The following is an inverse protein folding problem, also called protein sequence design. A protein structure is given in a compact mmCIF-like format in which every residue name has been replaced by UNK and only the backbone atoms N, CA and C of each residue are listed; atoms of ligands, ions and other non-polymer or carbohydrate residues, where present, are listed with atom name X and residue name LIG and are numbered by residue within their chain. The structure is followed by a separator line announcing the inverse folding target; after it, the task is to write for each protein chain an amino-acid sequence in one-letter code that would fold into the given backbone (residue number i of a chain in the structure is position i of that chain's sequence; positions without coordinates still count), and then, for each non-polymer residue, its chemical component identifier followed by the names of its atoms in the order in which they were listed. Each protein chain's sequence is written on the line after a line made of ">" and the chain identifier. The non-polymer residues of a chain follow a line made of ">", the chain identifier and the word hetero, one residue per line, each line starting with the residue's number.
data_IF_427856882041
#
_entry.id   IF_427856882041
#
_cell.length_a   1.000
_cell.length_b   1.000
_cell.length_c   1.000
_cell.angle_alpha   90.00
_cell.angle_beta   90.00
_cell.angle_gamma   90.00
#
_symmetry.space_group_name_H-M   'P 1'
#
loop_
_entity.id
_entity.type
_entity.pdbx_description
1 polymer ?
#
# COMPACT_ATOMS: atom_id res chain seq x y z
N UNK A 1 -19.94 -19.91 11.31
CA UNK A 1 -19.08 -19.59 9.81
C UNK A 1 -17.94 -18.25 10.52
N UNK A 2 -16.74 -17.90 10.70
CA UNK A 2 -16.42 -16.73 10.92
C UNK A 2 -16.27 -16.13 9.44
N UNK A 3 -17.02 -15.14 9.15
CA UNK A 3 -16.55 -14.48 8.39
C UNK A 3 -15.47 -14.16 7.99
N UNK A 4 -14.43 -14.07 7.54
CA UNK A 4 -12.96 -13.44 7.09
C UNK A 4 -13.77 -11.94 6.75
N UNK A 5 -13.99 -10.98 7.46
CA UNK A 5 -13.94 -9.69 6.37
C UNK A 5 -12.29 -9.19 6.08
N UNK A 6 -11.01 -9.80 5.44
CA UNK A 6 -10.51 -9.25 5.50
C UNK A 6 -10.15 -7.95 4.82
N UNK A 7 -9.66 -7.12 5.95
CA UNK A 7 -9.98 -5.89 5.59
C UNK A 7 -9.22 -5.46 4.25
N UNK A 8 -9.57 -4.68 2.58
CA UNK A 8 -8.53 -4.62 1.93
C UNK A 8 -8.29 -3.20 1.95
N UNK A 9 -7.11 -2.83 0.66
CA UNK A 9 -6.98 -1.26 1.09
C UNK A 9 -7.89 -0.22 0.89
N UNK A 10 -8.98 -0.92 0.14
CA UNK A 10 -10.21 -0.23 0.01
C UNK A 10 -10.81 0.50 1.09
N UNK A 11 -10.62 -0.18 2.21
CA UNK A 11 -11.24 0.13 3.36
C UNK A 11 -10.42 1.86 3.79
N UNK A 12 -9.69 2.43 3.36
CA UNK A 12 -9.57 3.83 3.24
C UNK A 12 -10.28 4.51 2.48
N UNK A 13 -10.87 3.84 1.60
CA UNK A 13 -11.94 4.67 0.59
C UNK A 13 -12.80 5.44 2.23
N UNK A 14 -13.04 6.85 1.57
CA UNK A 14 -14.06 7.61 2.75
C UNK A 14 -13.30 8.19 4.14
N UNK A 15 -12.36 7.68 3.83
CA UNK A 15 -11.29 8.10 5.34
C UNK A 15 -10.58 9.36 5.23
N UNK A 16 -10.66 10.48 6.26
CA UNK A 16 -9.76 11.45 5.60
C UNK A 16 -8.23 11.48 6.91
N UNK A 17 -7.04 11.18 5.48
CA UNK A 17 -5.85 11.07 6.00
C UNK A 17 -5.22 12.22 6.92
N UNK A 18 -4.59 12.02 8.24
CA UNK A 18 -3.58 13.05 8.98
C UNK A 18 -2.50 13.45 8.56
N UNK A 19 -1.78 12.09 8.36
CA UNK A 19 -0.12 11.47 7.91
C UNK A 19 -0.39 10.54 7.17
N UNK A 20 0.87 10.89 6.58
CA UNK A 20 1.44 9.79 5.63
C UNK A 20 2.67 9.40 6.15
N UNK A 21 3.29 8.69 6.42
CA UNK A 21 4.67 8.43 6.95
C UNK A 21 4.88 6.88 5.78
N UNK A 22 6.66 7.21 4.94
CA UNK A 22 7.07 6.31 4.18
C UNK A 22 8.97 6.97 4.62
N UNK A 23 9.15 6.27 5.72
CA UNK A 23 10.72 6.43 6.26
C UNK A 23 11.46 5.22 5.56
N UNK A 24 11.07 4.19 4.91
CA UNK A 24 11.41 3.10 4.69
C UNK A 24 10.77 2.22 3.25
N UNK A 25 11.99 2.04 2.65
CA UNK A 25 11.40 1.64 1.36
C UNK A 25 10.25 0.12 1.40
N UNK A 26 10.76 -0.62 2.35
CA UNK A 26 9.48 -1.63 2.82
C UNK A 26 7.91 -1.22 3.76
N UNK A 27 7.65 -0.11 3.71
CA UNK A 27 6.45 0.26 4.74
C UNK A 27 5.94 2.08 3.86
N UNK A 28 4.89 1.58 4.21
CA UNK A 28 4.06 2.76 4.29
C UNK A 28 2.78 2.82 5.33
N UNK A 29 2.48 4.10 6.15
CA UNK A 29 2.04 4.13 6.73
C UNK A 29 1.33 5.30 6.95
N UNK A 30 -0.18 5.05 7.04
CA UNK A 30 -1.36 6.05 6.95
C UNK A 30 -2.30 6.40 8.36
N UNK A 31 -2.39 7.44 8.77
CA UNK A 31 -3.04 7.72 9.98
C UNK A 31 -4.20 8.54 9.59
N UNK A 32 -5.25 8.07 10.47
CA UNK A 32 -7.04 8.53 10.19
C UNK A 32 -6.77 9.17 11.17
N UNK A 33 -7.84 10.72 10.60
CA UNK A 33 -8.91 11.58 11.47
C UNK A 33 -9.04 10.36 12.58
N UNK A 34 -9.45 9.59 12.12
CA UNK A 34 -10.84 8.99 13.76
C UNK A 34 -9.90 8.03 14.45
N UNK A 35 -8.23 8.08 14.48
CA UNK A 35 -7.83 7.72 15.46
C UNK A 35 -7.06 6.11 14.90
N UNK A 36 -7.60 5.40 13.65
CA UNK A 36 -7.00 4.33 13.32
C UNK A 36 -5.98 4.72 11.91
N UNK A 37 -4.77 3.73 12.18
CA UNK A 37 -3.75 3.87 11.15
C UNK A 37 -3.64 2.27 10.80
N UNK A 38 -3.07 2.56 9.46
CA UNK A 38 -2.89 0.88 8.48
C UNK A 38 -2.03 0.85 8.24
N UNK A 39 -0.88 0.30 7.14
CA UNK A 39 0.06 0.42 6.94
C UNK A 39 0.25 -0.59 5.50
N UNK A 40 1.05 -0.45 4.55
CA UNK A 40 1.33 -1.32 3.31
C UNK A 40 2.92 -1.69 4.11
N UNK A 41 2.96 -3.15 3.90
CA UNK A 41 4.09 -3.30 4.44
C UNK A 41 4.75 -4.89 3.71
N UNK A 42 6.24 -5.18 3.51
CA UNK A 42 6.21 -6.92 3.10
C UNK A 42 7.49 -7.46 4.11
N UNK A 43 6.81 -8.56 4.48
CA UNK A 43 8.10 -8.81 5.30
C UNK A 43 8.76 -9.91 4.53
N UNK A 44 10.39 -9.33 4.53
CA UNK A 44 11.14 -10.25 3.42
C UNK A 44 11.59 -11.33 4.25
N UNK A 45 11.83 -11.99 3.37
CA UNK A 45 12.68 -12.91 3.39
C UNK A 45 13.63 -13.37 2.20
N UNK A 46 14.69 -14.60 2.49
CA UNK A 46 15.88 -14.28 1.64
C UNK A 46 15.90 -14.31 0.22
N UNK A 47 15.02 -14.54 -0.79
CA UNK A 47 14.80 -14.81 -2.01
C UNK A 47 14.03 -13.59 -2.88
N UNK A 48 13.58 -13.08 -2.21
CA UNK A 48 12.43 -11.82 -2.54
C UNK A 48 12.88 -10.68 -2.08
N UNK A 49 12.54 -9.59 -3.24
CA UNK A 49 13.08 -8.15 -2.50
C UNK A 49 11.18 -7.70 -2.90
N UNK A 50 10.56 -6.87 -2.08
CA UNK A 50 9.32 -6.20 -2.16
C UNK A 50 9.52 -4.92 -1.58
N UNK A 51 9.41 -3.43 -2.45
CA UNK A 51 10.02 -2.72 -2.32
C UNK A 51 9.00 -1.45 -2.51
N UNK A 52 8.75 -0.52 -2.22
CA UNK A 52 8.09 1.19 -2.80
C UNK A 52 9.58 1.01 -3.76
N UNK A 53 8.72 1.45 -4.92
CA UNK A 53 9.67 1.73 -6.30
C UNK A 53 9.54 3.32 -6.58
N UNK A 54 8.14 4.05 -6.52
CA UNK A 54 7.99 5.11 -6.55
C UNK A 54 6.81 5.70 -5.88
N UNK A 55 6.89 6.99 -5.37
CA UNK A 55 5.63 7.61 -5.72
C UNK A 55 5.43 8.84 -6.31
N UNK A 56 4.54 9.10 -7.05
CA UNK A 56 3.59 9.62 -8.26
C UNK A 56 2.69 10.10 -7.44
N UNK A 57 2.94 12.09 -7.52
CA UNK A 57 2.43 12.53 -6.68
C UNK A 57 2.83 13.66 -4.99
N UNK A 58 1.92 14.31 -4.49
CA UNK A 58 2.11 14.61 -3.23
C UNK A 58 1.66 14.27 -2.19
N UNK A 59 1.97 13.42 -1.13
CA UNK A 59 1.15 12.96 0.02
C UNK A 59 0.70 14.59 0.72
N UNK A 60 1.02 15.51 0.85
CA UNK A 60 0.36 16.74 1.40
C UNK A 60 -0.46 17.00 0.47
N UNK A 61 -1.06 16.35 -0.47
CA UNK A 61 -2.58 16.55 -1.18
C UNK A 61 -3.53 15.71 -0.68
N UNK A 62 -2.95 14.80 0.14
CA UNK A 62 -3.88 13.58 0.77
C UNK A 62 -4.17 14.16 2.13
N UNK A 63 -3.43 14.87 2.78
CA UNK A 63 -3.39 14.99 4.08
C UNK A 63 -4.57 16.24 4.43
N UNK A 64 -5.84 16.07 5.03
CA UNK A 64 -6.14 17.39 5.66
C UNK A 64 -7.30 18.14 5.09
N UNK A 65 -7.57 16.83 3.67
CA UNK A 65 -7.90 17.72 2.76
C UNK A 65 -9.52 17.66 2.11
N UNK A 66 -9.72 16.74 3.02
CA UNK A 66 -11.16 15.96 2.78
C UNK A 66 -10.66 14.38 3.23
N UNK A 67 -12.05 13.64 3.38
CA UNK A 67 -12.17 11.98 2.53
C UNK A 67 -11.56 11.79 1.31
N UNK A 68 -10.72 10.33 1.41
CA UNK A 68 -10.63 9.77 0.32
C UNK A 68 -11.52 9.49 -0.59
N UNK A 69 -11.29 9.92 -2.16
CA UNK A 69 -12.48 9.60 -3.28
C UNK A 69 -12.18 8.66 -3.97
N UNK A 70 -10.82 7.99 -3.30
CA UNK A 70 -10.20 6.99 -4.36
C UNK A 70 -9.13 6.21 -3.15
N UNK A 71 -9.25 4.98 -2.93
CA UNK A 71 -8.47 3.90 -2.36
C UNK A 71 -8.45 2.57 -3.07
N UNK A 72 -7.67 2.61 -4.22
CA UNK A 72 -7.78 1.22 -5.33
C UNK A 72 -6.26 0.32 -4.94
N UNK A 73 -6.44 -0.74 -4.87
CA UNK A 73 -5.04 -1.64 -5.23
C UNK A 73 -5.18 -2.35 -6.79
N UNK A 74 -4.01 -2.05 -7.43
CA UNK A 74 -4.38 -2.69 -8.85
C UNK A 74 -2.50 -3.61 -8.97
N UNK A 75 -2.22 -4.62 -9.63
CA UNK A 75 -1.16 -5.23 -9.67
C UNK A 75 -1.41 -5.73 -11.13
N UNK A 76 0.64 -5.83 -11.93
CA UNK A 76 0.65 -6.87 -12.91
C UNK A 76 1.68 -7.00 -12.82
N UNK A 77 1.54 -8.41 -13.14
CA UNK A 77 2.86 -9.59 -13.13
C UNK A 77 3.82 -9.73 -14.55
N UNK A 78 4.84 -9.88 -14.12
CA UNK A 78 5.80 -10.26 -15.51
C UNK A 78 6.65 -11.17 -14.88
N UNK A 79 6.93 -12.50 -15.83
CA UNK A 79 7.81 -12.96 -15.61
C UNK A 79 8.34 -14.15 -16.75
N UNK A 80 10.50 -13.78 -16.50
CA UNK A 80 10.84 -14.45 -17.33
C UNK A 80 12.01 -15.38 -16.71
N UNK A 81 11.86 -16.63 -17.29
CA UNK A 81 13.22 -17.53 -17.71
C UNK A 81 13.17 -18.30 -16.05
N UNK A 82 12.15 -17.96 -14.99
CA UNK A 82 12.53 -18.60 -13.64
C UNK A 82 12.43 -17.20 -13.20
N UNK A 83 12.41 -16.12 -12.93
CA UNK A 83 12.61 -14.96 -12.00
C UNK A 83 10.93 -14.09 -12.14
N UNK A 84 10.50 -13.95 -11.43
CA UNK A 84 9.38 -13.17 -11.49
C UNK A 84 9.21 -11.41 -10.86
N UNK A 85 8.57 -10.75 -11.12
CA UNK A 85 8.78 -9.96 -10.79
C UNK A 85 6.84 -8.93 -10.81
N UNK A 86 6.38 -8.57 -9.73
CA UNK A 86 5.31 -7.75 -9.41
C UNK A 86 5.11 -6.39 -9.32
N UNK A 87 4.67 -5.78 -10.01
CA UNK A 87 4.38 -4.61 -9.29
C UNK A 87 2.74 -4.46 -9.34
N UNK A 88 3.04 -3.58 -8.27
CA UNK A 88 1.60 -2.80 -7.12
C UNK A 88 1.54 -1.81 -7.11
N UNK A 89 0.10 -1.54 -7.29
CA UNK A 89 0.27 -0.23 -7.60
C UNK A 89 -1.35 0.30 -6.23
N UNK A 90 -0.75 1.22 -5.39
CA UNK A 90 -1.63 1.57 -4.65
C UNK A 90 -2.41 3.05 -4.87
N UNK A 91 -2.87 3.49 -5.26
CA UNK A 91 -4.12 4.92 -6.22
C UNK A 91 -4.84 5.36 -5.07
N UNK A 92 -4.49 6.64 -4.31
CA UNK A 92 -4.99 7.46 -3.61
C UNK A 92 -5.73 9.04 -3.93
N UNK A 93 -6.68 9.08 -3.88
CA UNK A 93 -7.26 10.42 -4.04
C UNK A 93 -8.28 11.00 -3.19
N UNK A 94 -7.69 12.14 -3.53
CA UNK A 94 -8.70 13.31 -2.44
C UNK A 94 -9.09 14.67 -3.66
N UNK A 95 -10.09 15.44 -3.43
CA UNK A 95 -10.26 16.47 -4.02
C UNK A 95 -9.47 17.19 -4.44
N UNK A 96 -8.17 17.44 -3.74
CA UNK A 96 -7.66 18.33 -3.97
C UNK A 96 -6.35 17.64 -5.26
N UNK A 97 -6.38 16.71 -4.81
CA UNK A 97 -5.01 15.74 -5.35
C UNK A 97 -4.67 14.43 -5.65
N UNK A 98 -4.15 13.37 -6.24
CA UNK A 98 -3.62 12.04 -6.54
C UNK A 98 -2.49 11.63 -5.97
N UNK A 99 -2.36 10.79 -5.85
CA UNK A 99 -1.16 9.96 -5.42
C UNK A 99 -1.26 8.40 -6.18
N UNK A 100 0.13 7.70 -6.33
CA UNK A 100 0.15 6.57 -6.79
C UNK A 100 1.40 5.88 -6.21
N UNK A 101 1.19 5.36 -5.24
CA UNK A 101 2.48 4.61 -4.58
C UNK A 101 2.55 2.88 -5.36
N UNK A 102 3.90 3.13 -6.19
CA UNK A 102 4.44 2.13 -6.73
C UNK A 102 5.34 0.99 -6.36
N UNK A 103 4.82 -0.37 -5.82
CA UNK A 103 5.41 -1.36 -5.33
C UNK A 103 6.05 -2.40 -6.69
N UNK A 104 7.59 -2.69 -6.05
CA UNK A 104 7.95 -3.43 -7.19
C UNK A 104 8.58 -4.65 -6.55
N UNK A 105 8.03 -6.05 -6.02
CA UNK A 105 8.44 -7.33 -6.09
C UNK A 105 9.18 -7.78 -6.81
N UNK A 106 10.02 -8.55 -6.57
CA UNK A 106 11.02 -9.58 -7.09
C UNK A 106 11.18 -10.76 -6.43
N UNK A 107 11.21 -12.18 -7.00
CA UNK A 107 11.44 -13.52 -6.58
C UNK A 107 12.09 -14.20 -7.68
N UNK A 108 12.26 -15.14 -7.10
CA UNK A 108 12.48 -16.44 -8.32
C UNK A 108 11.53 -17.16 -8.81
N UNK A 109 10.59 -16.99 -8.49
CA UNK A 109 8.90 -17.59 -8.60
C UNK A 109 8.79 -18.61 -7.68
N UNK A 110 9.21 -18.65 -6.11
CA UNK A 110 8.92 -19.56 -5.69
C UNK A 110 8.15 -18.72 -3.85
N UNK A 111 8.39 -17.38 -4.22
CA UNK A 111 8.12 -17.09 -2.94
C UNK A 111 6.61 -15.55 -3.22
N UNK A 112 6.10 -15.16 -2.87
CA UNK A 112 5.13 -14.34 -2.31
C UNK A 112 5.54 -12.89 -2.87
N UNK A 113 4.90 -12.19 -3.75
CA UNK A 113 5.59 -10.95 -3.99
C UNK A 113 4.42 -9.79 -3.42
N UNK A 114 3.55 -10.47 -3.28
CA UNK A 114 2.41 -9.23 -2.20
C UNK A 114 2.85 -8.46 -1.71
N UNK A 115 2.06 -7.24 -1.66
CA UNK A 115 2.05 -6.13 -0.48
C UNK A 115 1.57 -6.61 0.72
N UNK A 116 1.43 -6.47 1.45
CA UNK A 116 0.53 -6.67 2.68
C UNK A 116 -0.22 -5.26 3.57
N UNK A 117 -1.28 -5.27 3.57
CA UNK A 117 -2.26 -4.10 3.88
C UNK A 117 -3.04 -4.83 5.24
N UNK A 118 -2.59 -3.90 6.19
CA UNK A 118 -2.91 -4.23 7.89
C UNK A 118 -3.27 -3.19 8.75
N UNK A 119 -4.40 -3.24 9.68
CA UNK A 119 -4.12 -2.16 10.74
C UNK A 119 -3.21 -2.51 11.82
N UNK A 120 -2.72 -0.76 12.16
CA UNK A 120 -1.87 -1.08 13.13
C UNK A 120 -3.08 -0.95 14.30
N UNK A 121 -2.46 -2.05 15.09
CA UNK A 121 -2.67 -2.30 17.09
C UNK A 121 -2.00 -1.71 17.81
N UNK A 122 -2.56 -1.00 18.28
CA UNK A 122 -1.54 -0.85 19.63
C UNK A 122 -1.22 -2.01 20.77
N UNK A 123 -0.21 -2.49 20.95
CA UNK A 123 0.26 -3.58 21.75
C UNK A 123 0.35 -3.29 23.48
#
# INVERSE_FOLDING_TARGET
>A
MASWDSEGFSTLLGRTLTSVQHDRDDEVVFHCADGTSWRLFHSQDCCECVVVHSVDGDFADLIGTGPLVMAEEADSHESDSGDSVTWTFYKLATVRGYVTITWRGESNGHYSESVSFARLVDA
#
